data_IF_204585845640
#
_entry.id   IF_204585845640
#
_cell.length_a   1.000
_cell.length_b   1.000
_cell.length_c   1.000
_cell.angle_alpha   90.00
_cell.angle_beta   90.00
_cell.angle_gamma   90.00
#
_symmetry.space_group_name_H-M   'P 1'
#
loop_
_entity.id
_entity.type
_entity.pdbx_description
1 polymer ?
#
# COMPACT_ATOMS: atom_id res chain seq x y z
N UNK A 1 36.90 14.89 -21.65
CA UNK A 1 35.23 15.53 -21.64
C UNK A 1 34.27 14.18 -22.06
N UNK A 2 34.89 13.96 -23.00
CA UNK A 2 34.10 12.73 -23.88
C UNK A 2 33.64 11.75 -23.08
N UNK A 3 34.92 10.99 -22.28
CA UNK A 3 34.68 9.81 -21.32
C UNK A 3 33.71 9.98 -20.44
N UNK A 4 33.55 11.41 -19.68
CA UNK A 4 32.50 11.11 -18.37
C UNK A 4 31.16 11.37 -18.88
N UNK A 5 30.57 12.16 -20.13
CA UNK A 5 29.65 12.29 -20.67
C UNK A 5 28.64 10.70 -20.88
N UNK A 6 29.92 9.57 -21.44
CA UNK A 6 29.46 8.56 -22.04
C UNK A 6 29.41 7.54 -20.57
N UNK A 7 30.42 7.76 -19.85
CA UNK A 7 30.08 7.35 -17.88
C UNK A 7 28.73 7.36 -17.74
N UNK A 8 28.43 8.62 -17.85
CA UNK A 8 26.82 9.12 -17.07
C UNK A 8 25.75 8.41 -17.93
N UNK A 9 26.09 8.60 -18.70
CA UNK A 9 24.85 8.05 -19.75
C UNK A 9 24.56 6.33 -19.54
N UNK A 10 25.78 5.57 -19.40
CA UNK A 10 25.81 4.34 -19.19
C UNK A 10 25.20 4.14 -17.54
N UNK A 11 25.82 4.85 -16.65
CA UNK A 11 25.26 4.44 -15.52
C UNK A 11 23.30 4.97 -15.16
N UNK A 12 23.29 6.31 -15.82
CA UNK A 12 21.90 6.52 -15.83
C UNK A 12 20.49 5.17 -16.34
N UNK A 13 21.28 4.35 -17.56
CA UNK A 13 20.36 3.36 -18.43
C UNK A 13 20.57 2.17 -17.08
N UNK A 14 21.71 1.69 -16.31
CA UNK A 14 21.88 0.58 -15.17
C UNK A 14 21.04 0.92 -14.46
N UNK A 15 21.33 2.07 -14.01
CA UNK A 15 20.21 2.26 -12.39
C UNK A 15 18.39 2.29 -12.73
N UNK A 16 18.16 2.29 -14.08
CA UNK A 16 16.49 2.72 -14.53
C UNK A 16 16.17 0.97 -15.12
N UNK A 17 17.47 0.42 -15.45
CA UNK A 17 17.32 -1.30 -15.28
C UNK A 17 17.15 -2.35 -14.51
N UNK A 18 17.87 -1.15 -13.16
CA UNK A 18 17.75 -2.18 -12.07
C UNK A 18 16.75 -1.93 -11.02
N UNK A 19 16.14 -0.63 -11.29
CA UNK A 19 14.77 -0.56 -10.99
C UNK A 19 13.92 -1.28 -11.58
N UNK A 20 13.75 -1.59 -12.74
CA UNK A 20 12.83 -2.06 -13.82
C UNK A 20 12.66 -3.72 -13.55
N UNK A 21 13.86 -4.22 -12.97
CA UNK A 21 14.26 -5.45 -12.35
C UNK A 21 13.77 -5.78 -10.97
N UNK A 22 14.47 -4.89 -10.26
CA UNK A 22 13.69 -5.06 -8.84
C UNK A 22 12.36 -4.88 -8.36
N UNK A 23 11.61 -3.63 -9.28
CA UNK A 23 10.27 -3.83 -9.08
C UNK A 23 9.58 -4.89 -9.99
N UNK A 24 10.01 -5.71 -11.00
CA UNK A 24 9.26 -6.58 -11.35
C UNK A 24 9.59 -7.83 -10.84
N UNK A 25 10.66 -8.08 -10.14
CA UNK A 25 10.42 -8.86 -9.06
C UNK A 25 9.59 -8.69 -7.80
N UNK A 26 10.06 -7.27 -7.34
CA UNK A 26 8.68 -7.43 -6.30
C UNK A 26 7.25 -7.89 -6.75
N UNK A 27 6.81 -7.08 -7.72
CA UNK A 27 5.53 -7.59 -8.41
C UNK A 27 5.37 -9.01 -8.70
N UNK A 28 6.16 -10.21 -9.15
CA UNK A 28 5.85 -11.06 -9.10
C UNK A 28 6.14 -11.86 -7.90
N UNK A 29 7.09 -11.06 -6.45
CA UNK A 29 7.14 -11.93 -5.53
C UNK A 29 5.38 -11.89 -4.89
N UNK A 30 5.08 -10.82 -5.20
CA UNK A 30 3.65 -10.46 -4.29
C UNK A 30 3.12 -11.11 -5.28
N UNK A 31 2.94 -11.70 -6.63
CA UNK A 31 1.74 -12.27 -7.59
C UNK A 31 2.18 -13.82 -7.01
N UNK A 32 3.19 -14.15 -6.64
CA UNK A 32 3.17 -15.74 -6.78
C UNK A 32 2.92 -15.88 -4.60
N UNK A 33 3.09 -14.91 -3.91
CA UNK A 33 2.29 -14.88 -2.66
C UNK A 33 0.79 -14.95 -2.42
N UNK A 34 0.42 -14.55 -3.40
CA UNK A 34 -1.45 -14.47 -4.03
C UNK A 34 -1.84 -15.97 -4.35
N UNK A 35 -0.60 -16.21 -5.52
CA UNK A 35 -1.12 -17.24 -6.36
C UNK A 35 -1.16 -18.29 -4.93
N UNK A 36 -0.10 -18.80 -4.09
CA UNK A 36 0.27 -19.81 -3.30
C UNK A 36 -0.77 -19.44 -2.29
N UNK A 37 -1.33 -18.68 -1.64
CA UNK A 37 -2.61 -18.41 -1.15
C UNK A 37 -3.72 -18.62 -1.44
N UNK A 38 -3.90 -18.68 -3.01
CA UNK A 38 -4.97 -19.00 -3.44
C UNK A 38 -5.09 -20.44 -3.32
N UNK A 39 -4.12 -21.36 -3.86
CA UNK A 39 -3.62 -22.50 -4.32
C UNK A 39 -4.11 -23.47 -2.89
N UNK A 40 -3.99 -22.94 -1.52
CA UNK A 40 -3.81 -23.29 -0.46
C UNK A 40 -5.34 -23.34 0.38
N UNK A 41 -5.84 -21.91 -0.03
CA UNK A 41 -7.06 -21.46 0.29
C UNK A 41 -8.67 -22.23 -0.51
N UNK A 42 -8.16 -22.46 -1.76
CA UNK A 42 -8.89 -22.92 -2.68
C UNK A 42 -9.95 -23.96 -2.47
N UNK A 43 -9.70 -24.70 -1.41
CA UNK A 43 -10.52 -25.84 -0.70
C UNK A 43 -11.61 -25.08 0.28
N UNK A 44 -11.52 -24.25 0.56
CA UNK A 44 -12.40 -23.61 1.56
C UNK A 44 -13.23 -22.25 0.48
N UNK A 45 -14.98 -22.64 0.25
CA UNK A 45 -15.85 -21.51 -0.61
C UNK A 45 -15.98 -20.54 0.16
N UNK A 46 -14.79 -19.37 0.60
CA UNK A 46 -14.87 -18.10 1.06
C UNK A 46 -14.60 -17.52 -0.55
N UNK A 47 -15.57 -16.57 -0.89
CA UNK A 47 -15.94 -15.63 -1.36
C UNK A 47 -14.66 -14.61 -1.60
N UNK A 48 -13.70 -14.72 -2.40
CA UNK A 48 -12.54 -14.27 -2.42
C UNK A 48 -13.06 -12.82 -2.39
N UNK A 49 -11.84 -11.55 -1.83
CA UNK A 49 -12.77 -10.64 -1.91
C UNK A 49 -11.69 -9.96 -3.45
N UNK A 50 -12.46 -9.69 -4.50
CA UNK A 50 -12.22 -8.82 -5.62
C UNK A 50 -11.56 -7.92 -5.18
N UNK A 51 -11.45 -7.60 -3.93
CA UNK A 51 -10.66 -5.85 -3.41
C UNK A 51 -9.19 -6.77 -3.29
N UNK A 52 -8.50 -7.86 -3.16
CA UNK A 52 -7.06 -8.10 -3.13
C UNK A 52 -6.64 -8.60 -3.99
N UNK A 53 -7.47 -8.47 -5.47
CA UNK A 53 -6.90 -8.60 -6.78
C UNK A 53 -6.93 -7.14 -7.44
N UNK A 54 -7.86 -6.47 -6.62
CA UNK A 54 -7.93 -4.99 -7.31
C UNK A 54 -6.24 -4.03 -6.71
N UNK A 55 -5.92 -4.56 -5.26
CA UNK A 55 -4.88 -3.96 -4.68
C UNK A 55 -3.71 -4.62 -5.83
N UNK A 56 -3.55 -5.75 -5.87
CA UNK A 56 -2.33 -6.03 -7.18
C UNK A 56 -2.23 -5.70 -7.92
N UNK A 57 -3.25 -5.28 -8.86
CA UNK A 57 -3.68 -4.63 -10.43
C UNK A 57 -3.10 -3.07 -10.05
N UNK A 58 -3.68 -2.31 -8.98
CA UNK A 58 -3.25 -1.23 -8.95
C UNK A 58 -1.68 -0.82 -8.43
N UNK A 59 -0.79 -1.93 -7.53
CA UNK A 59 0.29 -1.75 -7.14
C UNK A 59 0.78 -2.46 -8.77
N UNK A 60 0.79 -3.49 -9.97
CA UNK A 60 1.60 -3.11 -10.54
C UNK A 60 1.38 -2.24 -11.75
N UNK A 61 -0.03 -1.60 -12.19
CA UNK A 61 -0.15 -0.41 -12.45
C UNK A 61 0.59 0.78 -11.67
N UNK A 62 0.98 0.97 -11.13
CA UNK A 62 1.73 2.24 -10.17
C UNK A 62 3.21 2.24 -10.83
N UNK A 63 3.84 0.76 -10.88
CA UNK A 63 5.04 0.19 -11.19
C UNK A 63 5.05 0.55 -12.43
N UNK A 64 4.39 0.27 -13.29
CA UNK A 64 4.37 0.24 -14.68
C UNK A 64 4.13 2.08 -14.72
N UNK A 65 3.53 2.41 -14.51
CA UNK A 65 3.40 3.99 -14.30
C UNK A 65 4.89 4.93 -14.45
N UNK A 66 5.48 4.53 -13.19
CA UNK A 66 6.34 5.04 -12.87
C UNK A 66 7.65 4.76 -13.56
N UNK A 67 8.16 3.43 -14.78
CA UNK A 67 8.63 2.95 -15.35
C UNK A 67 8.56 4.12 -16.54
N UNK A 68 6.83 4.45 -16.84
CA UNK A 68 6.66 4.80 -18.80
C UNK A 68 7.45 6.40 -18.02
N UNK A 69 6.86 6.83 -17.07
CA UNK A 69 7.60 8.31 -16.75
C UNK A 69 9.01 8.55 -16.69
N UNK A 70 10.25 7.14 -16.04
CA UNK A 70 11.27 7.57 -16.09
C UNK A 70 11.83 7.58 -17.60
N UNK A 71 11.30 6.37 -18.43
CA UNK A 71 11.42 6.45 -19.69
C UNK A 71 11.24 8.04 -20.37
N UNK A 72 10.07 8.04 -20.08
CA UNK A 72 9.78 9.71 -21.07
C UNK A 72 10.77 10.84 -20.69
N UNK A 73 11.09 10.45 -19.09
CA UNK A 73 12.45 11.72 -18.87
C UNK A 73 13.69 11.61 -19.13
N UNK A 74 13.88 10.05 -19.45
CA UNK A 74 15.33 9.52 -20.02
C UNK A 74 15.44 10.08 -21.09
N UNK A 75 14.87 10.02 -22.26
CA UNK A 75 14.09 10.58 -23.45
C UNK A 75 14.19 12.02 -23.94
N UNK A 76 13.35 12.60 -23.06
CA UNK A 76 12.93 13.67 -23.45
C UNK A 76 13.79 14.93 -22.87
N UNK A 77 14.72 14.72 -21.91
CA UNK A 77 16.24 15.40 -21.53
C UNK A 77 17.02 15.58 -23.07
N UNK A 78 17.76 14.42 -23.92
CA UNK A 78 18.46 14.48 -25.14
C UNK A 78 17.65 15.43 -26.15
N UNK A 79 16.67 14.98 -26.09
CA UNK A 79 15.55 15.53 -27.27
C UNK A 79 15.44 17.02 -26.97
N UNK A 80 15.13 17.76 -25.84
CA UNK A 80 15.34 19.07 -25.68
C UNK A 80 16.43 19.68 -25.77
N UNK A 81 17.62 19.18 -25.45
CA UNK A 81 19.16 19.43 -25.81
C UNK A 81 19.03 19.52 -27.19
N UNK A 82 18.66 18.58 -27.87
CA UNK A 82 18.59 18.95 -29.77
C UNK A 82 18.07 19.74 -30.61
N UNK A 83 16.89 20.39 -29.28
CA UNK A 83 16.08 21.55 -29.85
C UNK A 83 16.34 22.91 -29.42
N UNK A 84 16.55 22.84 -27.97
CA UNK A 84 16.78 24.64 -27.57
C UNK A 84 18.86 25.16 -27.14
N UNK A 85 19.95 24.03 -27.64
CA UNK A 85 20.84 24.13 -27.27
C UNK A 85 21.31 23.90 -25.78
N UNK A 86 22.77 23.96 -25.77
CA UNK A 86 23.30 23.17 -24.64
C UNK A 86 24.11 24.43 -23.79
N UNK A 87 22.84 25.91 -24.02
CA UNK A 87 22.34 26.77 -22.72
C UNK A 87 22.35 26.67 -21.63
N UNK A 88 20.46 26.39 -21.68
CA UNK A 88 19.48 26.05 -20.94
C UNK A 88 19.10 24.52 -20.06
N UNK A 89 20.09 24.15 -19.81
CA UNK A 89 20.51 22.90 -19.20
C UNK A 89 19.68 22.65 -17.91
N UNK A 90 20.42 23.25 -16.88
CA UNK A 90 19.91 23.41 -15.83
C UNK A 90 18.64 23.89 -15.74
N UNK A 91 17.88 24.66 -16.09
CA UNK A 91 16.69 24.68 -15.84
C UNK A 91 15.48 24.00 -17.07
N UNK A 92 16.07 22.96 -17.66
CA UNK A 92 15.20 22.57 -18.33
C UNK A 92 14.92 21.12 -17.15
N UNK A 93 16.38 20.91 -16.82
CA UNK A 93 16.80 19.53 -15.89
C UNK A 93 15.41 20.03 -14.80
N UNK A 94 15.62 21.18 -14.10
CA UNK A 94 15.00 21.29 -13.14
C UNK A 94 13.28 21.26 -13.20
N UNK A 95 12.67 22.19 -14.23
CA UNK A 95 11.34 21.88 -14.43
C UNK A 95 10.79 20.77 -14.90
N UNK A 96 11.75 19.93 -15.81
CA UNK A 96 11.07 18.28 -16.26
C UNK A 96 11.25 17.49 -15.19
N UNK A 97 11.76 17.02 -13.84
CA UNK A 97 12.03 16.81 -12.93
C UNK A 97 11.35 17.57 -11.68
N UNK A 98 10.96 18.73 -11.58
CA UNK A 98 9.63 19.04 -10.93
C UNK A 98 8.20 18.58 -11.42
N UNK A 99 7.89 18.68 -12.72
CA UNK A 99 6.88 18.17 -13.12
C UNK A 99 6.60 16.67 -13.16
N UNK A 100 7.89 15.82 -13.80
CA UNK A 100 7.85 14.86 -13.21
C UNK A 100 7.66 14.12 -11.22
N UNK A 101 7.78 14.97 -10.77
CA UNK A 101 7.46 14.73 -9.22
C UNK A 101 6.42 15.16 -8.86
N UNK A 102 5.85 16.30 -9.25
CA UNK A 102 3.98 16.54 -9.07
C UNK A 102 3.33 15.79 -9.98
N UNK A 103 3.55 15.16 -11.45
CA UNK A 103 2.50 14.33 -12.15
C UNK A 103 3.08 12.73 -11.63
N UNK A 104 4.02 12.13 -10.89
CA UNK A 104 3.84 11.22 -10.14
C UNK A 104 2.84 11.32 -8.91
N UNK A 105 2.88 12.37 -8.01
CA UNK A 105 1.91 12.51 -6.79
C UNK A 105 0.34 12.15 -7.54
N UNK A 106 0.49 13.32 -8.61
CA UNK A 106 -1.03 13.44 -8.71
C UNK A 106 -1.66 11.80 -9.63
N UNK A 107 -0.52 10.80 -9.99
CA UNK A 107 -1.00 9.74 -10.55
C UNK A 107 -1.01 8.61 -9.56
N UNK A 108 -0.31 8.51 -8.51
CA UNK A 108 -0.54 7.81 -7.60
C UNK A 108 -1.95 7.85 -6.72
N UNK A 109 -2.39 9.25 -6.30
CA UNK A 109 -3.37 9.97 -5.93
C UNK A 109 -5.08 9.36 -7.09
N UNK A 110 -4.48 9.79 -8.47
CA UNK A 110 -5.85 8.85 -9.26
C UNK A 110 -5.88 7.51 -9.38
N UNK A 111 -4.56 6.76 -9.05
CA UNK A 111 -4.88 5.66 -9.58
C UNK A 111 -5.49 4.65 -7.46
N UNK A 112 -5.08 5.44 -6.67
CA UNK A 112 -5.84 5.26 -5.78
C UNK A 112 -7.11 5.56 -5.52
N UNK A 113 -7.81 6.44 -6.51
CA UNK A 113 -9.25 6.98 -6.38
C UNK A 113 -10.30 5.93 -7.57
N UNK A 114 -9.13 5.39 -8.45
CA UNK A 114 -9.67 4.46 -9.58
C UNK A 114 -9.59 2.78 -8.74
N UNK A 115 -9.09 2.78 -8.57
CA UNK A 115 -8.81 1.34 -7.65
C UNK A 115 -9.76 1.08 -6.47
N UNK A 116 -9.86 2.60 -5.59
CA UNK A 116 -10.43 2.08 -4.47
C UNK A 116 -12.16 2.55 -4.51
N UNK A 117 -13.01 1.22 -4.80
CA UNK A 117 -14.79 1.50 -5.59
C UNK A 117 -15.45 2.37 -4.36
N UNK A 118 -14.97 2.57 -3.29
CA UNK A 118 -15.74 3.64 -2.43
C UNK A 118 -15.48 4.50 -2.44
N UNK A 119 -14.19 5.53 -3.08
CA UNK A 119 -14.08 6.48 -3.00
C UNK A 119 -14.31 7.06 -4.88
N UNK A 120 -14.42 5.84 -6.04
CA UNK A 120 -15.06 5.86 -6.74
C UNK A 120 -16.19 6.47 -6.67
N UNK A 121 -17.03 5.68 -5.86
CA UNK A 121 -18.94 5.55 -5.87
C UNK A 121 -18.64 7.26 -5.06
N UNK A 122 -18.25 7.36 -4.42
CA UNK A 122 -18.09 9.55 -3.71
C UNK A 122 -18.08 9.84 -4.82
N UNK A 123 -16.85 10.07 -5.36
CA UNK A 123 -16.53 11.05 -6.65
C UNK A 123 -17.71 10.93 -7.59
N UNK A 124 -18.11 9.96 -8.07
CA UNK A 124 -18.89 9.87 -9.24
C UNK A 124 -20.58 10.05 -8.49
N UNK A 125 -20.60 10.48 -7.59
CA UNK A 125 -21.63 10.71 -6.99
C UNK A 125 -21.93 12.36 -5.75
N UNK A 126 -21.77 13.24 -6.62
CA UNK A 126 -21.26 14.55 -5.41
C UNK A 126 -22.44 15.23 -4.70
N UNK A 127 -23.35 14.70 -5.59
CA UNK A 127 -24.56 15.01 -5.18
C UNK A 127 -24.94 14.42 -2.85
N UNK A 128 -24.53 13.49 -2.93
CA UNK A 128 -24.39 12.97 -1.77
C UNK A 128 -23.50 13.66 -0.85
N UNK A 129 -23.06 14.11 -1.18
CA UNK A 129 -22.02 15.45 -0.13
C UNK A 129 -22.76 16.66 0.34
N UNK A 130 -23.17 17.13 -0.48
CA UNK A 130 -23.95 18.24 0.05
C UNK A 130 -25.14 17.81 0.53
N UNK A 131 -25.99 16.45 0.29
CA UNK A 131 -27.03 16.63 1.41
C UNK A 131 -26.77 15.77 2.49
N UNK A 132 -25.29 15.43 3.35
CA UNK A 132 -24.72 15.15 4.35
C UNK A 132 -24.54 16.06 5.02
N UNK A 133 -23.85 16.84 4.39
CA UNK A 133 -23.46 18.71 4.90
C UNK A 133 -24.91 19.12 5.39
N UNK A 134 -26.03 18.89 4.75
CA UNK A 134 -27.17 19.57 5.54
C UNK A 134 -28.18 18.78 6.82
N UNK A 135 -27.62 17.58 6.72
CA UNK A 135 -28.54 16.98 7.99
C UNK A 135 -27.24 16.43 9.35
N UNK A 136 -26.27 17.09 8.93
CA UNK A 136 -25.94 17.64 10.21
C UNK A 136 -24.73 18.61 10.12
N UNK A 137 -25.32 20.12 10.27
CA UNK A 137 -24.00 21.34 10.08
C UNK A 137 -23.39 21.05 11.89
N UNK A 138 -21.97 19.89 11.60
CA UNK A 138 -21.23 19.93 12.59
C UNK A 138 -20.40 21.73 12.22
N UNK A 139 -20.99 22.55 13.34
CA UNK A 139 -20.19 24.06 13.04
C UNK A 139 -19.04 23.60 13.58
N UNK A 140 -18.21 23.37 12.89
CA UNK A 140 -16.63 23.85 13.26
C UNK A 140 -16.32 25.02 13.65
N UNK A 141 -17.42 25.56 14.56
CA UNK A 141 -16.64 26.67 15.46
C UNK A 141 -15.10 26.26 15.42
N UNK A 142 -14.72 27.03 14.38
CA UNK A 142 -13.10 27.04 14.35
C UNK A 142 -12.84 28.65 15.25
N UNK A 143 -12.73 27.69 16.92
CA UNK A 143 -12.81 28.57 18.21
C UNK A 143 -10.69 28.80 17.48
N UNK A 144 -10.76 29.95 16.70
CA UNK A 144 -9.17 30.81 16.72
C UNK A 144 -8.75 30.91 18.49
N UNK A 145 -8.53 29.83 19.17
CA UNK A 145 -7.48 30.16 20.41
C UNK A 145 -6.06 30.75 19.57
N UNK A 146 -6.11 31.95 20.43
CA UNK A 146 -5.14 32.80 20.43
C UNK A 146 -4.15 31.89 20.45
N UNK A 147 -2.84 32.49 19.53
CA UNK A 147 -1.74 30.85 19.56
C UNK A 147 -0.32 31.49 20.99
N UNK A 148 -1.22 31.21 22.32
CA UNK A 148 -0.18 31.92 23.26
C UNK A 148 -0.49 31.16 24.28
N UNK A 149 -1.35 29.73 24.07
CA UNK A 149 -1.68 28.63 24.82
C UNK A 149 -1.28 27.35 23.88
N UNK A 150 -0.81 27.37 22.94
CA UNK A 150 -0.28 25.73 22.35
C UNK A 150 0.56 25.13 22.84
N UNK A 151 1.59 25.19 24.23
CA UNK A 151 2.61 24.73 24.40
C UNK A 151 3.03 23.15 25.26
N UNK A 152 1.12 22.83 26.09
CA UNK A 152 1.67 22.15 26.71
C UNK A 152 1.14 20.89 25.72
N UNK A 153 0.21 20.73 24.66
CA UNK A 153 -0.24 19.56 23.74
C UNK A 153 0.41 18.95 22.59
N UNK A 154 1.46 19.85 22.17
CA UNK A 154 2.33 19.48 21.33
C UNK A 154 3.20 17.92 22.33
N UNK A 155 3.35 18.07 23.46
CA UNK A 155 4.42 17.50 24.40
C UNK A 155 3.20 16.26 24.94
N UNK A 156 1.98 15.94 25.17
CA UNK A 156 1.17 15.10 25.23
C UNK A 156 1.00 13.95 23.99
N UNK A 157 1.06 14.68 22.97
CA UNK A 157 0.74 13.80 21.51
C UNK A 157 2.28 12.88 21.33
N UNK A 158 3.18 13.53 21.54
CA UNK A 158 4.86 12.87 21.98
C UNK A 158 4.58 11.58 22.68
N UNK A 159 4.17 11.78 23.61
CA UNK A 159 4.02 11.06 24.82
C UNK A 159 3.72 9.72 24.52
N UNK A 160 2.41 9.83 23.80
CA UNK A 160 1.26 8.25 23.39
C UNK A 160 1.79 8.10 22.56
N UNK A 161 2.46 8.80 21.46
CA UNK A 161 3.40 7.79 20.17
C UNK A 161 4.83 7.34 20.71
N UNK A 162 5.37 7.85 21.77
CA UNK A 162 6.72 6.68 22.57
C UNK A 162 5.62 5.52 23.26
N UNK A 163 4.92 5.70 23.90
CA UNK A 163 4.06 4.21 24.55
C UNK A 163 3.70 3.44 23.23
N UNK A 164 2.99 3.96 21.99
CA UNK A 164 2.73 3.32 21.19
C UNK A 164 3.79 2.31 20.63
N UNK A 165 5.50 2.82 20.63
CA UNK A 165 6.27 2.33 19.45
C UNK A 165 6.73 1.53 20.67
N UNK A 166 6.91 1.98 21.52
CA UNK A 166 7.50 0.49 23.05
C UNK A 166 6.38 -0.80 22.77
N UNK A 167 5.03 0.04 23.02
CA UNK A 167 4.01 -1.55 23.09
C UNK A 167 4.37 -2.45 21.64
N UNK A 168 4.29 -2.20 20.36
CA UNK A 168 5.03 -2.66 19.23
C UNK A 168 6.39 -3.52 19.05
N UNK A 169 7.23 -3.00 19.62
CA UNK A 169 8.42 -3.68 19.97
C UNK A 169 8.51 -4.65 21.02
N UNK A 170 7.96 -4.73 22.03
CA UNK A 170 7.43 -6.04 22.88
C UNK A 170 6.76 -7.19 22.40
N UNK A 171 5.44 -6.52 21.62
CA UNK A 171 5.05 -7.89 20.72
C UNK A 171 5.48 -8.59 19.81
N UNK A 172 6.60 -7.66 19.24
CA UNK A 172 7.67 -8.50 18.33
C UNK A 172 8.69 -8.84 19.13
N UNK A 173 8.80 -8.92 20.19
CA UNK A 173 9.80 -9.34 20.79
C UNK A 173 9.27 -10.84 21.22
N UNK A 174 7.71 -10.78 22.18
CA UNK A 174 6.92 -11.96 22.18
C UNK A 174 6.84 -13.14 21.47
N UNK A 175 6.63 -12.50 19.98
CA UNK A 175 5.96 -13.04 18.49
C UNK A 175 7.96 -13.99 18.12
N UNK A 176 8.72 -13.84 18.80
CA UNK A 176 9.96 -14.69 18.42
C UNK A 176 9.85 -15.64 19.73
N UNK A 177 9.32 -15.51 20.68
CA UNK A 177 10.12 -16.31 22.12
C UNK A 177 9.12 -17.96 21.96
N UNK A 178 7.86 -17.79 21.11
CA UNK A 178 6.82 -18.71 20.83
C UNK A 178 7.09 -19.97 19.90
N UNK A 179 8.42 -19.43 18.88
CA UNK A 179 8.63 -20.35 17.85
C UNK A 179 9.95 -21.35 17.86
N UNK A 180 10.23 -20.81 19.01
CA UNK A 180 11.00 -22.12 19.21
C UNK A 180 10.91 -23.65 20.64
N UNK A 181 9.45 -23.46 20.89
CA UNK A 181 9.61 -25.05 21.53
C UNK A 181 8.73 -26.04 21.21
N UNK A 182 9.90 -27.11 20.42
CA UNK A 182 9.63 -28.05 20.36
C UNK A 182 8.61 -29.12 18.94
N UNK A 183 9.80 -29.36 18.16
CA UNK A 183 8.86 -30.46 17.44
C UNK A 183 9.30 -31.61 18.12
N UNK A 184 8.22 -32.54 18.60
CA UNK A 184 8.69 -33.69 19.05
C UNK A 184 8.80 -35.05 17.48
N UNK A 185 10.18 -35.78 17.52
CA UNK A 185 10.41 -36.80 16.61
C UNK A 185 9.19 -37.53 16.89
N UNK A 186 8.29 -38.12 15.76
CA UNK A 186 7.33 -38.86 15.48
C UNK A 186 7.87 -40.14 14.82
N UNK A 187 8.33 -41.13 15.14
CA UNK A 187 8.82 -42.37 14.99
C UNK A 187 7.94 -42.55 13.69
N UNK A 188 8.58 -43.71 12.92
CA UNK A 188 7.88 -43.83 11.69
C UNK A 188 7.22 -45.75 12.30
N UNK A 189 6.69 -45.92 12.61
CA UNK A 189 5.73 -47.68 12.30
C UNK A 189 4.45 -47.17 12.10
N UNK A 190 4.15 -48.15 10.56
CA UNK A 190 3.49 -48.20 9.90
C UNK A 190 2.29 -48.81 10.71
N UNK A 191 1.06 -49.18 9.78
CA UNK A 191 0.01 -50.29 9.23
C UNK A 191 -1.26 -49.16 10.00
N UNK A 192 -2.15 -49.24 8.94
CA UNK A 192 -3.40 -49.82 9.28
C UNK A 192 -4.77 -48.69 9.53
N UNK A 193 -5.67 -48.89 8.60
CA UNK A 193 -6.73 -48.76 8.73
C UNK A 193 -8.02 -48.87 10.06
N UNK A 194 -8.33 -47.97 10.14
CA UNK A 194 -10.27 -47.66 11.02
C UNK A 194 -10.36 -46.67 11.35
N UNK A 195 -11.90 -46.34 10.73
CA UNK A 195 -12.90 -46.05 11.63
C UNK A 195 -13.08 -45.07 12.07
N UNK A 196 -13.51 -43.49 12.35
CA UNK A 196 -14.15 -43.10 13.27
C UNK A 196 -14.82 -41.85 12.46
N UNK A 197 -16.27 -42.23 12.18
CA UNK A 197 -17.78 -41.41 12.05
C UNK A 197 -17.49 -40.70 13.64
N UNK A 198 -18.31 -39.51 13.44
CA UNK A 198 -19.45 -38.91 14.58
C UNK A 198 -19.10 -38.42 15.95
N UNK A 199 -19.63 -37.20 16.14
CA UNK A 199 -19.59 -36.18 17.08
C UNK A 199 -18.31 -34.80 16.74
N UNK A 200 -19.52 -34.13 16.53
CA UNK A 200 -20.10 -33.21 17.89
C UNK A 200 -21.51 -32.46 17.37
N UNK A 201 -22.46 -33.04 17.98
CA UNK A 201 -23.67 -32.18 18.10
C UNK A 201 -23.78 -31.01 19.24
N UNK A 202 -24.23 -29.56 18.49
CA UNK A 202 -25.15 -28.56 19.36
C UNK A 202 -24.25 -27.92 20.40
N UNK A 203 -24.39 -26.39 20.07
CA UNK A 203 -24.77 -25.15 20.55
C UNK A 203 -25.15 -24.69 19.70
N UNK A 204 -26.91 -24.91 20.54
CA UNK A 204 -27.91 -24.07 20.35
C UNK A 204 -27.87 -22.61 21.15
N UNK A 205 -27.79 -21.41 21.13
CA UNK A 205 -27.89 -20.43 21.96
C UNK A 205 -29.03 -19.60 21.34
N UNK A 206 -29.70 -19.30 22.54
CA UNK A 206 -30.78 -18.66 22.63
C UNK A 206 -30.84 -17.26 22.98
N UNK A 207 -31.08 -16.55 22.21
CA UNK A 207 -31.34 -15.14 22.62
C UNK A 207 -32.73 -14.62 23.01
N UNK A 208 -33.09 -14.33 23.96
CA UNK A 208 -34.44 -13.44 24.24
C UNK A 208 -34.45 -12.56 23.66
N UNK A 209 -35.83 -12.31 22.61
CA UNK A 209 -35.88 -11.04 22.25
C UNK A 209 -36.57 -9.79 23.51
N UNK A 210 -35.73 -8.70 23.73
CA UNK A 210 -36.96 -8.05 24.27
C UNK A 210 -37.55 -6.89 23.57
N UNK A 211 -38.70 -6.86 23.66
CA UNK A 211 -39.94 -5.75 22.85
C UNK A 211 -40.05 -5.05 24.39
N UNK A 212 -39.43 -3.66 24.14
CA UNK A 212 -40.27 -2.61 25.24
C UNK A 212 -41.53 -1.77 24.55
N UNK A 213 -42.37 -2.35 24.52
CA UNK A 213 -43.14 -0.89 24.40
C UNK A 213 -43.16 0.96 25.12
#
# INVERSE_FOLDING_TARGET
>A
MICAEFISKYVDFYVIVSFLIAGTALDLLTAIGIYHYFRENSRVDRHFSHTDVLFFIQSCTTNLLLIVCLLIVANLIPVYQAIFGERQEHFAKFVMTTLLMETSHALDGLIMVIFNPKTRAQLLRPQGIFKRAKKNPVVCTITVTSAEEALPVANQSWRNLRRLVVTSALLSNKSKADYSQEVPEVGNDGCSERVWTTAVRGVQRDLPIVLRK
#
